data_IF_922684071060
#
_entry.id   IF_922684071060
#
_cell.length_a   1.000
_cell.length_b   1.000
_cell.length_c   1.000
_cell.angle_alpha   90.00
_cell.angle_beta   90.00
_cell.angle_gamma   90.00
#
_symmetry.space_group_name_H-M   'P 1'
#
loop_
_entity.id
_entity.type
_entity.pdbx_description
1 polymer ?
#
# COMPACT_ATOMS: atom_id res chain seq x y z
N UNK A 1 10.18 19.71 13.90
CA UNK A 1 10.19 19.75 12.57
C UNK A 1 8.89 20.12 11.87
N UNK A 2 8.70 21.54 11.64
CA UNK A 2 7.72 22.21 10.71
C UNK A 2 7.85 21.26 9.37
N UNK A 3 6.53 20.52 8.90
CA UNK A 3 6.33 19.32 8.33
C UNK A 3 6.47 19.84 6.75
N UNK A 4 7.41 20.51 6.34
CA UNK A 4 7.77 20.86 5.21
C UNK A 4 7.09 20.10 3.46
N UNK A 5 7.01 18.85 3.63
CA UNK A 5 6.40 17.77 3.02
C UNK A 5 5.30 18.13 3.05
N UNK A 6 3.96 18.51 3.72
CA UNK A 6 2.29 19.54 3.75
C UNK A 6 2.03 20.33 3.22
N UNK A 7 3.30 21.55 2.99
CA UNK A 7 2.69 22.70 2.64
C UNK A 7 3.62 22.64 1.20
N UNK A 8 4.18 21.15 0.45
CA UNK A 8 4.26 21.20 -0.93
C UNK A 8 3.20 21.26 -1.64
N UNK A 9 3.60 21.91 -2.90
CA UNK A 9 2.42 22.11 -3.56
C UNK A 9 2.46 20.40 -4.69
N UNK A 10 0.99 20.18 -5.28
CA UNK A 10 1.35 18.31 -5.12
C UNK A 10 1.82 18.76 -7.04
N UNK A 11 1.38 20.34 -7.67
CA UNK A 11 1.93 20.19 -8.80
C UNK A 11 3.64 20.12 -9.22
N UNK A 12 4.81 20.63 -8.09
CA UNK A 12 5.88 20.31 -7.96
C UNK A 12 6.36 19.01 -7.63
N UNK A 13 5.50 17.77 -7.08
CA UNK A 13 5.49 16.55 -6.96
C UNK A 13 5.67 15.76 -9.03
N UNK A 14 4.66 16.27 -9.63
CA UNK A 14 4.08 15.65 -11.14
C UNK A 14 5.38 16.11 -11.54
N UNK A 15 6.23 17.25 -11.95
CA UNK A 15 7.22 17.62 -12.55
C UNK A 15 8.20 16.36 -12.20
N UNK A 16 8.12 15.60 -11.24
CA UNK A 16 9.19 14.66 -11.50
C UNK A 16 9.03 13.34 -11.67
N UNK A 17 7.74 13.03 -11.82
CA UNK A 17 6.85 12.13 -12.24
C UNK A 17 7.16 11.34 -14.25
N UNK A 18 7.05 10.19 -14.42
CA UNK A 18 6.95 10.20 -15.69
C UNK A 18 6.02 10.07 -16.34
N UNK A 19 6.08 10.81 -17.41
CA UNK A 19 5.15 11.12 -18.35
C UNK A 19 3.29 10.14 -18.89
N UNK A 20 4.48 8.92 -18.78
CA UNK A 20 3.15 8.08 -18.69
C UNK A 20 2.20 8.16 -17.47
N UNK A 21 2.49 8.43 -16.16
CA UNK A 21 1.81 8.19 -15.27
C UNK A 21 0.97 9.72 -15.36
N UNK A 22 1.42 10.84 -15.60
CA UNK A 22 1.02 12.38 -15.59
C UNK A 22 -0.85 11.78 -16.22
N UNK A 23 -0.59 11.39 -16.78
CA UNK A 23 -2.77 11.16 -17.45
C UNK A 23 -3.25 10.27 -16.35
N UNK A 24 -2.42 9.62 -15.94
CA UNK A 24 -3.45 8.97 -14.56
C UNK A 24 -3.67 10.01 -13.44
N UNK A 25 -2.54 10.57 -12.83
CA UNK A 25 -2.80 11.71 -12.24
C UNK A 25 -3.32 12.69 -12.48
N UNK A 26 -3.44 13.23 -13.67
CA UNK A 26 -4.57 14.47 -14.17
C UNK A 26 -6.31 13.54 -13.62
N UNK A 27 -6.27 12.45 -14.03
CA UNK A 27 -7.63 12.24 -13.91
C UNK A 27 -8.09 11.70 -12.23
N UNK A 28 -7.18 11.26 -11.35
CA UNK A 28 -7.44 11.22 -10.24
C UNK A 28 -7.48 12.73 -9.91
N UNK A 29 -6.45 13.81 -9.90
CA UNK A 29 -6.77 15.28 -9.42
C UNK A 29 -8.24 15.59 -10.07
N UNK A 30 -9.10 15.54 -11.05
CA UNK A 30 -9.89 15.79 -11.69
C UNK A 30 -10.88 15.39 -10.79
N UNK A 31 -10.98 14.08 -10.38
CA UNK A 31 -12.09 13.01 -9.47
C UNK A 31 -11.81 13.54 -7.93
N UNK A 32 -10.83 13.94 -7.37
CA UNK A 32 -10.76 15.00 -6.34
C UNK A 32 -10.65 16.39 -6.40
N UNK A 33 -11.08 17.35 -7.09
CA UNK A 33 -11.30 18.44 -6.97
C UNK A 33 -9.99 19.36 -7.14
N UNK A 34 -8.68 18.68 -7.29
CA UNK A 34 -7.68 19.12 -7.29
C UNK A 34 -6.81 20.22 -6.10
N UNK A 35 -6.82 19.07 -5.38
CA UNK A 35 -6.02 19.89 -3.69
C UNK A 35 -4.61 20.35 -4.29
N UNK A 36 -4.57 21.95 -3.64
CA UNK A 36 -3.29 22.55 -4.27
C UNK A 36 -2.34 22.10 -3.54
N UNK A 37 -2.39 21.67 -2.18
CA UNK A 37 -0.99 21.02 -1.53
C UNK A 37 -1.02 19.61 -1.44
N UNK A 38 0.44 18.68 -0.61
CA UNK A 38 -0.39 17.77 0.14
C UNK A 38 -0.79 17.35 1.33
N UNK A 39 -1.06 18.65 1.89
CA UNK A 39 -2.25 18.78 3.33
C UNK A 39 -2.99 18.66 2.93
N UNK A 40 -3.49 19.62 1.76
CA UNK A 40 -5.02 19.54 1.39
C UNK A 40 -5.33 18.05 0.84
N UNK A 41 -4.55 17.30 0.41
CA UNK A 41 -4.61 16.07 0.14
C UNK A 41 -5.31 14.87 1.02
N UNK A 42 -4.11 15.25 1.84
CA UNK A 42 -4.35 14.70 3.60
C UNK A 42 -5.70 14.02 3.97
N UNK A 43 -5.92 15.98 4.43
CA UNK A 43 -6.99 16.53 5.31
C UNK A 43 -8.60 16.09 4.19
N UNK A 44 -8.44 15.84 2.27
CA UNK A 44 -9.17 15.28 1.81
C UNK A 44 -9.85 13.71 2.09
N UNK A 45 -8.34 12.91 2.07
CA UNK A 45 -8.61 11.64 2.18
C UNK A 45 -9.11 11.44 4.04
N UNK A 46 -8.43 11.82 4.81
CA UNK A 46 -8.98 11.92 6.05
C UNK A 46 -10.75 11.89 6.30
N UNK A 47 -11.32 13.39 5.14
CA UNK A 47 -12.35 13.65 5.44
C UNK A 47 -13.54 12.34 4.85
N UNK A 48 -12.91 12.30 3.80
CA UNK A 48 -13.25 10.88 2.58
C UNK A 48 -13.46 9.28 3.53
N UNK A 49 -12.73 9.21 4.73
CA UNK A 49 -12.41 8.01 5.15
C UNK A 49 -13.36 8.34 6.32
N UNK A 50 -13.43 9.19 6.93
CA UNK A 50 -14.63 9.68 7.92
C UNK A 50 -15.83 9.18 7.35
N UNK A 51 -16.13 10.00 6.30
CA UNK A 51 -17.17 9.97 5.29
C UNK A 51 -17.65 8.52 4.54
N UNK A 52 -17.14 7.74 4.62
CA UNK A 52 -16.81 6.78 3.17
C UNK A 52 -17.20 7.27 2.03
N UNK A 53 -16.60 7.98 1.44
CA UNK A 53 -16.54 8.21 0.33
C UNK A 53 -16.13 7.98 -0.79
N UNK A 54 -16.06 7.61 -1.49
CA UNK A 54 -15.61 6.73 -3.39
C UNK A 54 -14.16 7.81 -3.35
N UNK A 55 -14.17 8.85 -2.92
CA UNK A 55 -12.75 10.09 -3.16
C UNK A 55 -11.84 9.43 -2.57
N UNK A 56 -11.96 8.47 -1.14
CA UNK A 56 -10.86 8.31 -0.78
C UNK A 56 -9.99 6.86 -1.92
N UNK A 57 -10.69 6.33 -2.54
CA UNK A 57 -9.81 5.80 -3.56
C UNK A 57 -8.91 6.47 -4.56
N UNK A 58 -9.63 7.36 -5.36
CA UNK A 58 -8.96 8.76 -6.01
C UNK A 58 -7.73 8.96 -4.91
N UNK A 59 -7.90 9.38 -3.86
CA UNK A 59 -6.87 9.96 -3.15
C UNK A 59 -5.59 8.86 -2.80
N UNK A 60 -5.81 7.86 -2.75
CA UNK A 60 -4.91 6.38 -2.73
C UNK A 60 -4.04 6.15 -4.06
N UNK A 61 -5.09 6.11 -5.06
CA UNK A 61 -4.58 5.81 -6.65
C UNK A 61 -3.66 7.60 -6.88
N UNK A 62 -3.92 8.44 -6.64
CA UNK A 62 -2.93 9.51 -6.77
C UNK A 62 -1.99 9.52 -5.92
N UNK A 63 -1.93 9.18 -4.53
CA UNK A 63 -0.71 9.09 -3.64
C UNK A 63 0.43 7.90 -4.17
N UNK A 64 -0.33 7.07 -4.96
CA UNK A 64 0.52 5.81 -5.63
C UNK A 64 1.56 6.37 -6.71
N UNK A 65 0.79 7.20 -7.41
CA UNK A 65 1.43 7.63 -8.66
C UNK A 65 2.01 8.86 -8.85
N UNK A 66 1.99 9.84 -7.38
CA UNK A 66 3.22 10.48 -7.20
C UNK A 66 4.83 10.15 -7.03
N UNK A 67 4.21 8.72 -5.66
CA UNK A 67 5.92 7.97 -5.83
C UNK A 67 6.48 8.84 -5.20
N UNK A 68 5.95 9.55 -4.06
CA UNK A 68 6.87 10.12 -2.99
C UNK A 68 6.85 8.97 -1.60
N UNK A 69 8.06 8.97 -1.20
CA UNK A 69 8.36 8.06 0.13
C UNK A 69 7.67 8.83 0.96
N UNK A 70 7.89 10.31 1.42
CA UNK A 70 6.97 11.19 2.34
C UNK A 70 5.76 10.19 2.91
N UNK A 71 5.24 10.05 1.86
CA UNK A 71 3.31 9.57 2.49
C UNK A 71 4.13 8.63 3.26
N UNK A 72 4.65 7.55 2.78
CA UNK A 72 4.82 6.42 3.70
C UNK A 72 4.47 5.59 5.13
N UNK A 73 4.98 7.07 5.54
CA UNK A 73 4.83 6.93 7.34
C UNK A 73 3.48 7.30 7.78
N UNK A 74 2.88 7.96 6.35
CA UNK A 74 1.28 9.09 6.96
C UNK A 74 0.56 7.93 6.39
N UNK A 75 0.45 7.71 5.44
CA UNK A 75 -0.45 6.30 4.86
C UNK A 75 -0.15 5.01 5.75
N UNK A 76 0.45 4.78 6.26
CA UNK A 76 0.46 3.60 7.22
C UNK A 76 0.04 3.98 8.63
N UNK A 77 0.13 5.43 9.17
CA UNK A 77 -0.51 6.01 10.65
C UNK A 77 -1.92 6.14 9.82
N UNK A 78 -2.73 5.82 8.91
CA UNK A 78 -4.14 6.38 8.92
C UNK A 78 -4.51 4.70 8.59
N UNK A 79 -4.12 3.65 8.06
CA UNK A 79 -4.39 2.39 8.10
C UNK A 79 -4.57 1.47 9.62
N UNK A 80 -3.73 2.25 10.45
CA UNK A 80 -3.65 1.66 11.53
C UNK A 80 -4.84 1.77 12.21
N UNK A 81 -5.55 3.23 12.10
CA UNK A 81 -7.04 3.18 12.66
C UNK A 81 -8.12 3.46 11.53
N UNK A 82 -7.78 2.61 10.54
CA UNK A 82 -9.12 2.32 9.53
C UNK A 82 -9.28 1.06 10.07
N UNK A 83 -10.80 0.79 9.94
CA UNK A 83 -11.71 -0.58 9.92
C UNK A 83 -12.11 -0.91 8.94
N UNK A 84 -12.40 -0.50 7.83
CA UNK A 84 -12.38 -0.73 6.87
C UNK A 84 -11.74 -1.50 5.60
N UNK A 85 -11.85 -2.45 5.20
CA UNK A 85 -11.01 -3.57 4.69
C UNK A 85 -10.50 -3.41 3.02
N UNK A 86 -11.69 -2.54 2.38
CA UNK A 86 -11.08 -2.26 0.99
C UNK A 86 -10.56 -1.10 1.46
N UNK A 87 -10.72 0.09 2.24
CA UNK A 87 -9.57 1.45 2.13
C UNK A 87 -7.92 0.63 2.80
N UNK A 88 -7.98 -0.05 3.76
CA UNK A 88 -6.88 -0.93 3.94
C UNK A 88 -5.98 -1.47 2.92
N UNK A 89 -6.88 -2.37 2.00
CA UNK A 89 -5.98 -2.43 0.24
C UNK A 89 -5.76 -1.71 -0.30
N UNK A 90 -6.66 -0.35 -0.35
CA UNK A 90 -6.30 0.80 -0.97
C UNK A 90 -4.87 1.39 -0.64
N UNK A 91 -4.61 1.31 0.60
CA UNK A 91 -3.39 2.22 1.17
C UNK A 91 -2.48 1.25 1.34
N UNK A 92 -2.50 0.26 1.37
CA UNK A 92 -1.47 -0.91 1.54
C UNK A 92 -0.80 -0.64 -0.02
N UNK A 93 -1.65 -0.50 -1.06
CA UNK A 93 -1.04 -0.16 -2.64
C UNK A 93 -0.51 1.14 -2.91
N UNK A 94 -0.76 1.81 -2.67
CA UNK A 94 -0.55 3.46 -2.55
C UNK A 94 0.74 3.19 -1.66
N UNK A 95 1.41 2.70 -0.50
CA UNK A 95 2.62 2.41 0.47
C UNK A 95 3.36 1.76 -1.28
N UNK A 96 3.90 2.29 -2.22
CA UNK A 96 4.66 1.70 -3.50
C UNK A 96 5.61 1.90 -3.52
N UNK A 97 5.95 3.75 -3.02
CA UNK A 97 7.04 3.78 -3.02
C UNK A 97 7.84 3.32 -1.65
N UNK A 98 9.12 2.46 -1.57
CA UNK A 98 9.42 2.26 -0.04
C UNK A 98 11.04 3.50 0.04
N UNK A 99 10.54 3.98 1.84
CA UNK A 99 11.55 4.90 1.82
C UNK A 99 12.87 4.42 1.85
N UNK A 100 13.95 5.41 1.28
CA UNK A 100 15.30 5.03 1.67
C UNK A 100 15.92 5.16 2.89
N UNK A 101 15.54 5.57 3.97
CA UNK A 101 15.77 5.30 5.14
C UNK A 101 15.43 4.14 5.87
N UNK A 102 16.56 3.27 5.94
CA UNK A 102 16.25 1.75 6.48
C UNK A 102 15.99 1.65 7.68
N UNK A 103 16.60 3.07 9.06
CA UNK A 103 16.09 2.80 10.27
C UNK A 103 15.07 3.68 10.30
N UNK A 104 14.18 4.17 9.39
CA UNK A 104 12.31 4.61 9.63
C UNK A 104 12.20 3.23 9.01
N UNK A 105 12.32 2.49 7.99
CA UNK A 105 11.36 1.16 7.46
C UNK A 105 11.40 0.16 8.14
N UNK A 106 12.33 0.45 8.91
CA UNK A 106 12.87 -0.79 10.42
C UNK A 106 11.70 -0.55 11.46
N UNK A 107 11.55 0.52 11.88
CA UNK A 107 10.47 1.12 12.76
C UNK A 107 8.88 0.77 12.19
N UNK A 108 8.85 0.57 10.99
CA UNK A 108 7.41 0.91 10.46
C UNK A 108 7.19 -0.48 10.19
N UNK A 109 8.20 -1.76 10.30
CA UNK A 109 7.38 -3.11 9.42
C UNK A 109 6.45 -3.72 10.83
N UNK A 110 6.88 -3.69 12.08
CA UNK A 110 5.79 -3.72 13.23
C UNK A 110 4.54 -3.34 12.63
N UNK A 111 4.27 -2.51 12.46
CA UNK A 111 3.44 -1.77 12.70
C UNK A 111 2.40 -2.62 11.30
N UNK A 112 3.15 -2.58 9.79
CA UNK A 112 2.74 -3.57 8.64
C UNK A 112 2.75 -4.83 9.26
N UNK A 113 3.04 -5.53 9.82
CA UNK A 113 2.60 -7.21 10.43
C UNK A 113 1.48 -6.85 10.82
N UNK A 114 1.08 -5.74 12.14
CA UNK A 114 0.39 -5.76 12.95
C UNK A 114 -1.15 -5.79 12.16
N UNK A 115 -1.04 -4.99 10.99
CA UNK A 115 -2.36 -4.91 10.05
C UNK A 115 -2.64 -5.78 9.17
N UNK A 116 -1.33 -7.13 8.84
CA UNK A 116 -1.70 -8.20 8.25
C UNK A 116 -2.32 -9.65 9.42
N UNK A 117 -2.18 -9.41 10.99
CA UNK A 117 -2.30 -10.17 11.45
C UNK A 117 -3.96 -9.97 12.21
N UNK A 118 -4.21 -8.23 12.39
CA UNK A 118 -5.67 -8.39 12.18
C UNK A 118 -6.29 -8.44 11.18
N UNK A 119 -6.18 -8.57 9.74
CA UNK A 119 -6.68 -8.93 8.73
C UNK A 119 -8.15 -9.42 8.80
N UNK A 120 -9.01 -9.15 8.19
CA UNK A 120 -10.33 -9.68 8.27
C UNK A 120 -10.76 -9.99 6.38
N UNK A 121 -9.71 -10.06 5.78
CA UNK A 121 -9.99 -9.79 4.29
C UNK A 121 -9.07 -10.60 3.75
N UNK A 122 -8.40 -11.63 3.03
CA UNK A 122 -7.31 -12.31 2.64
C UNK A 122 -7.17 -11.18 1.68
N UNK A 123 -7.42 -10.64 0.60
CA UNK A 123 -6.89 -9.66 0.13
C UNK A 123 -6.24 -8.46 0.97
N UNK A 124 -5.89 -8.14 2.21
CA UNK A 124 -5.11 -7.36 2.99
C UNK A 124 -3.90 -8.19 3.24
N UNK A 125 -4.01 -9.50 3.34
CA UNK A 125 -3.02 -10.87 3.75
C UNK A 125 -2.33 -10.28 2.54
N UNK A 126 -2.44 -10.43 1.13
CA UNK A 126 -1.89 -10.22 0.11
C UNK A 126 -1.09 -9.07 0.06
N UNK A 127 -1.71 -7.96 0.07
CA UNK A 127 -1.18 -6.53 -0.06
C UNK A 127 -0.41 -6.11 1.26
N UNK A 128 -0.32 -6.99 1.67
CA UNK A 128 0.61 -6.77 3.02
C UNK A 128 1.87 -7.80 3.03
N UNK A 129 1.49 -8.79 2.49
CA UNK A 129 2.81 -9.81 2.52
C UNK A 129 3.49 -9.30 0.63
N UNK A 130 3.02 -8.49 -0.13
CA UNK A 130 3.51 -8.19 -1.08
C UNK A 130 4.38 -6.69 -0.63
N UNK A 131 3.65 -5.51 0.26
CA UNK A 131 4.48 -4.96 0.87
C UNK A 131 6.16 -4.77 1.35
N UNK A 132 5.88 -6.33 2.82
CA UNK A 132 6.95 -6.83 3.15
C UNK A 132 8.11 -7.37 2.04
N UNK A 133 7.16 -7.95 1.19
CA UNK A 133 8.42 -8.30 -0.39
C UNK A 133 9.01 -7.39 -0.47
N UNK A 134 8.71 -6.15 -0.87
CA UNK A 134 9.17 -5.35 -1.81
C UNK A 134 10.47 -4.33 -0.62
N UNK A 135 9.71 -4.49 0.88
CA UNK A 135 11.00 -3.99 1.90
C UNK A 135 12.06 -4.63 1.63
N UNK A 136 11.67 -6.18 1.67
CA UNK A 136 12.76 -7.38 1.75
C UNK A 136 13.71 -6.64 0.36
N UNK A 137 13.26 -6.56 -1.13
CA UNK A 137 14.06 -6.32 -2.25
C UNK A 137 14.54 -5.14 -2.07
N UNK A 138 14.23 -4.00 -1.16
CA UNK A 138 14.65 -2.57 -1.10
C UNK A 138 15.80 -2.50 -0.33
N UNK A 139 15.77 -3.25 1.09
CA UNK A 139 16.17 -3.53 2.34
C UNK A 139 16.61 -4.88 2.69
N UNK A 140 17.41 -5.53 2.27
CA UNK A 140 17.74 -7.22 2.16
C UNK A 140 18.08 -7.15 3.84
N UNK A 141 19.43 -6.30 4.30
CA UNK A 141 19.31 -6.20 5.81
C UNK A 141 17.92 -6.30 7.15
N UNK A 142 16.60 -5.69 6.63
CA UNK A 142 16.23 -6.10 7.54
C UNK A 142 15.43 -7.66 7.21
N UNK A 143 15.83 -8.48 5.71
CA UNK A 143 15.22 -9.55 6.09
C UNK A 143 15.21 -10.59 7.58
N UNK A 144 16.21 -10.20 8.23
CA UNK A 144 16.78 -10.85 9.57
C UNK A 144 15.12 -10.58 10.74
N UNK A 145 14.57 -9.88 10.42
CA UNK A 145 13.24 -8.91 10.81
C UNK A 145 11.78 -9.83 10.61
N UNK A 146 12.04 -10.15 9.36
CA UNK A 146 10.96 -11.06 9.20
C UNK A 146 11.25 -12.89 8.87
N UNK A 147 12.24 -12.98 9.55
CA UNK A 147 11.82 -14.59 9.40
C UNK A 147 12.36 -14.77 10.96
N UNK A 148 11.26 -14.13 11.95
CA UNK A 148 11.44 -14.37 13.51
C UNK A 148 10.00 -15.29 13.63
N UNK A 149 8.96 -15.30 12.34
CA UNK A 149 7.62 -16.14 12.29
C UNK A 149 7.27 -14.86 13.84
N UNK A 150 6.42 -14.02 13.55
CA UNK A 150 5.64 -12.94 14.33
C UNK A 150 4.49 -12.91 15.00
N UNK A 151 3.90 -13.15 13.54
CA UNK A 151 2.35 -13.03 13.15
C UNK A 151 1.33 -14.06 13.01
N UNK A 152 0.17 -14.48 13.54
CA UNK A 152 -0.56 -15.38 13.70
C UNK A 152 -1.72 -14.86 13.26
N UNK A 153 -2.29 -15.34 11.56
CA UNK A 153 -2.93 -15.21 10.89
C UNK A 153 -4.19 -16.26 10.91
N UNK A 154 -5.08 -16.08 10.37
CA UNK A 154 -6.39 -16.81 10.90
C UNK A 154 -6.06 -17.64 9.08
N UNK A 155 -6.59 -19.45 9.42
CA UNK A 155 -5.79 -20.37 9.04
C UNK A 155 -6.87 -20.04 7.13
N UNK A 156 -8.21 -20.00 7.52
CA UNK A 156 -9.07 -19.95 6.60
C UNK A 156 -8.78 -18.94 5.30
N UNK A 157 -8.57 -17.50 6.05
CA UNK A 157 -8.25 -16.31 5.60
C UNK A 157 -6.77 -16.71 4.24
N UNK A 158 -5.86 -17.08 5.27
CA UNK A 158 -4.47 -17.36 4.84
C UNK A 158 -5.08 -18.56 3.04
N UNK A 159 -6.04 -19.42 3.42
CA UNK A 159 -6.58 -20.59 2.38
C UNK A 159 -7.01 -19.93 1.07
N UNK A 160 -7.81 -18.85 1.53
CA UNK A 160 -8.58 -17.99 0.27
C UNK A 160 -7.80 -17.09 -0.28
N UNK A 161 -6.21 -16.83 0.42
CA UNK A 161 -5.55 -15.63 -0.30
C UNK A 161 -4.79 -16.35 -0.90
N UNK A 162 -4.65 -17.95 -0.60
CA UNK A 162 -3.99 -18.80 -1.96
C UNK A 162 -4.52 -19.06 -3.13
N UNK A 163 -6.07 -19.36 -2.44
CA UNK A 163 -6.85 -19.27 -3.73
C UNK A 163 -6.86 -18.35 -4.45
N UNK A 164 -6.86 -17.30 -3.94
CA UNK A 164 -6.79 -15.43 -4.50
C UNK A 164 -5.41 -15.37 -5.75
N UNK A 165 -4.38 -16.06 -5.00
CA UNK A 165 -3.37 -16.10 -6.00
C UNK A 165 -3.10 -16.91 -7.07
N UNK A 166 -3.82 -17.84 -6.95
CA UNK A 166 -3.85 -18.86 -8.27
C UNK A 166 -4.79 -18.54 -9.32
N UNK A 167 -5.45 -17.19 -8.89
CA UNK A 167 -6.44 -16.72 -9.69
C UNK A 167 -5.94 -15.44 -10.14
N UNK A 168 -4.51 -14.91 -9.79
CA UNK A 168 -4.34 -13.54 -9.61
C UNK A 168 -4.45 -13.19 -11.16
N UNK A 169 -4.58 -13.74 -12.32
CA UNK A 169 -4.78 -13.05 -13.67
C UNK A 169 -6.14 -13.00 -13.72
N UNK A 170 -7.39 -13.09 -13.05
CA UNK A 170 -8.83 -13.14 -12.90
C UNK A 170 -8.90 -11.54 -12.06
N UNK A 171 -8.44 -11.92 -11.06
CA UNK A 171 -8.41 -10.68 -10.43
C UNK A 171 -7.87 -9.47 -10.82
N UNK A 172 -7.07 -9.89 -10.71
CA UNK A 172 -6.16 -8.51 -12.17
C UNK A 172 -6.88 -7.77 -13.20
N UNK A 173 -7.37 -8.92 -13.91
CA UNK A 173 -8.46 -8.37 -15.27
C UNK A 173 -9.57 -7.45 -14.64
N UNK A 174 -10.37 -7.76 -13.14
CA UNK A 174 -11.46 -6.63 -12.38
C UNK A 174 -10.57 -5.92 -12.19
N UNK A 175 -9.32 -4.84 -11.94
CA UNK A 175 -8.91 -4.07 -11.56
C UNK A 175 -7.83 -3.39 -12.21
N UNK A 176 -7.50 -3.90 -13.72
CA UNK A 176 -6.19 -3.68 -14.55
C UNK A 176 -6.39 -3.85 -15.79
N UNK A 177 -7.30 -3.21 -16.15
CA UNK A 177 -8.37 -3.78 -17.55
C UNK A 177 -7.01 -3.07 -18.28
N UNK A 178 -6.67 -2.52 -18.42
CA UNK A 178 -5.80 -2.00 -19.60
C UNK A 178 -3.84 -1.53 -19.18
N UNK A 179 -3.35 -2.67 -18.06
CA UNK A 179 -2.22 -2.54 -17.22
C UNK A 179 -1.01 -4.02 -17.42
N UNK A 180 -0.04 -3.83 -18.29
CA UNK A 180 0.90 -4.71 -18.26
C UNK A 180 1.57 -5.10 -16.83
N UNK A 181 1.56 -4.61 -16.53
CA UNK A 181 2.09 -4.07 -14.89
C UNK A 181 1.92 -5.97 -14.31
N UNK A 182 2.37 -7.00 -13.99
CA UNK A 182 2.25 -8.30 -13.37
C UNK A 182 2.76 -7.75 -11.69
N UNK A 183 1.36 -8.02 -11.29
CA UNK A 183 1.77 -8.50 -9.47
C UNK A 183 3.23 -8.82 -9.12
N UNK A 184 3.58 -8.52 -8.00
CA UNK A 184 4.77 -9.02 -7.73
C UNK A 184 4.36 -10.87 -6.46
N UNK A 185 4.76 -11.32 -6.59
CA UNK A 185 4.55 -12.67 -6.02
C UNK A 185 3.21 -13.27 -6.57
N UNK A 186 3.38 -13.68 -7.47
CA UNK A 186 2.10 -13.75 -8.45
C UNK A 186 2.04 -15.51 -8.47
N UNK A 187 3.25 -16.52 -8.29
CA UNK A 187 3.02 -17.64 -7.63
C UNK A 187 2.57 -18.11 -6.44
N UNK A 188 1.35 -19.19 -6.05
CA UNK A 188 1.10 -19.70 -4.54
C UNK A 188 2.27 -19.98 -3.86
N UNK A 189 3.49 -20.94 -4.63
CA UNK A 189 4.37 -21.33 -3.62
C UNK A 189 5.46 -20.12 -3.23
N UNK A 190 5.33 -19.42 -4.23
CA UNK A 190 6.52 -18.15 -3.88
C UNK A 190 6.09 -17.56 -2.98
N UNK A 191 4.68 -17.13 -3.10
CA UNK A 191 3.96 -16.25 -2.03
C UNK A 191 3.97 -17.12 -0.12
N UNK A 192 3.58 -17.71 -0.71
CA UNK A 192 3.34 -19.11 0.50
C UNK A 192 4.89 -19.26 1.31
N UNK A 193 6.21 -19.70 0.36
CA UNK A 193 7.11 -19.62 0.83
C UNK A 193 7.80 -18.42 1.61
N UNK A 194 7.82 -17.13 1.25
CA UNK A 194 7.98 -15.87 1.70
C UNK A 194 6.65 -15.72 3.02
N UNK A 195 5.40 -15.32 3.02
CA UNK A 195 5.04 -15.51 3.96
C UNK A 195 5.07 -16.49 5.09
N UNK A 196 6.02 -17.76 4.85
CA UNK A 196 6.24 -18.64 6.10
C UNK A 196 7.54 -18.20 6.78
N UNK A 197 8.42 -16.77 6.29
CA UNK A 197 9.14 -16.38 7.20
C UNK A 197 9.13 -15.66 8.67
N UNK A 198 7.64 -14.65 8.65
CA UNK A 198 7.14 -14.32 9.64
C UNK A 198 5.61 -14.92 9.94
N UNK A 199 4.81 -15.57 9.18
CA UNK A 199 3.54 -15.96 9.37
C UNK A 199 3.46 -17.72 10.34
N UNK A 200 2.76 -17.68 11.29
CA UNK A 200 2.37 -18.86 11.94
C UNK A 200 0.73 -19.00 11.61
N UNK A 201 0.26 -20.00 11.43
CA UNK A 201 -1.33 -20.62 10.49
C UNK A 201 -1.59 -21.32 11.44
#
# INVERSE_FOLDING_TARGET
MVNTFFDTKIEKLIDNVEESKKILIEKELEAIGYPETVGALIRLLDRGLFERDTIVNHCFLLIKHLEQEEFFPYILDILKVTDESIYIQYGIRALSTIPKDTDLVRKLIPDIMQIIESATDHKIIYQGVVLLYRISKVHPQLDSLLNRKSIKVNTSLFQDTLQMVNNLDRWEADFHKHSNVRSELNHPDAFFNFANQFMIF
#
